data_IF_590500166660
#
_entry.id   IF_590500166660
#
_cell.length_a   1.000
_cell.length_b   1.000
_cell.length_c   1.000
_cell.angle_alpha   90.00
_cell.angle_beta   90.00
_cell.angle_gamma   90.00
#
_symmetry.space_group_name_H-M   'P 1'
#
loop_
_entity.id
_entity.type
_entity.pdbx_description
1 polymer ?
#
# COMPACT_ATOMS: atom_id res chain seq x y z
N UNK A 1 35.53 -3.91 8.34
CA UNK A 1 34.67 -3.84 9.55
C UNK A 1 34.01 -1.73 9.44
N UNK A 2 32.23 -2.22 9.52
CA UNK A 2 31.55 -0.85 9.19
C UNK A 2 31.91 0.74 9.93
N UNK A 3 32.60 0.90 9.45
CA UNK A 3 33.04 2.78 10.04
C UNK A 3 31.75 3.41 10.71
N UNK A 4 31.43 3.75 11.60
CA UNK A 4 30.65 4.53 12.76
C UNK A 4 30.37 5.88 12.42
N UNK A 5 31.37 6.11 11.79
CA UNK A 5 31.29 7.83 11.03
C UNK A 5 30.43 7.93 10.04
N UNK A 6 30.84 7.78 9.04
CA UNK A 6 30.32 7.07 8.01
C UNK A 6 28.40 6.96 7.73
N UNK A 7 28.45 6.01 8.31
CA UNK A 7 27.02 5.45 8.65
C UNK A 7 26.29 6.86 9.28
N UNK A 8 26.46 7.35 10.42
CA UNK A 8 25.77 8.62 11.41
C UNK A 8 26.23 9.57 10.18
N UNK A 9 26.85 10.08 9.50
CA UNK A 9 26.66 11.05 8.56
C UNK A 9 25.83 10.65 7.51
N UNK A 10 25.63 9.76 6.90
CA UNK A 10 24.41 9.35 5.55
C UNK A 10 23.00 9.18 6.15
N UNK A 11 22.96 8.95 7.56
CA UNK A 11 21.79 8.72 8.47
C UNK A 11 21.39 10.00 8.60
N UNK A 12 22.32 10.88 9.48
CA UNK A 12 21.99 12.65 9.43
C UNK A 12 21.44 13.53 8.44
N UNK A 13 22.14 12.96 6.88
CA UNK A 13 21.50 13.73 5.84
C UNK A 13 20.59 13.21 5.33
N UNK A 14 19.89 11.73 5.31
CA UNK A 14 18.86 11.60 4.70
C UNK A 14 17.90 11.93 5.55
N UNK A 15 17.65 10.77 6.24
CA UNK A 15 16.11 10.08 7.39
C UNK A 15 16.28 10.94 8.93
N UNK A 16 17.08 11.31 9.92
CA UNK A 16 17.30 11.43 11.38
C UNK A 16 16.47 12.75 11.28
N UNK A 17 16.33 13.72 10.24
CA UNK A 17 15.05 15.16 10.83
C UNK A 17 14.24 14.27 10.94
N UNK A 18 13.47 13.35 9.85
CA UNK A 18 12.54 12.91 9.92
C UNK A 18 12.09 11.89 10.94
N UNK A 19 12.78 10.94 11.27
CA UNK A 19 12.78 10.23 12.72
C UNK A 19 12.86 10.93 13.81
N UNK A 20 13.78 12.20 14.00
CA UNK A 20 13.83 12.93 15.20
C UNK A 20 12.77 13.33 15.38
N UNK A 21 11.66 14.31 14.63
CA UNK A 21 10.56 15.00 14.69
C UNK A 21 9.72 14.39 14.55
N UNK A 22 9.68 12.90 14.47
CA UNK A 22 8.62 11.75 15.03
C UNK A 22 8.39 11.41 16.14
N UNK A 23 9.86 11.52 16.85
CA UNK A 23 9.95 10.81 18.34
C UNK A 23 10.31 11.51 19.47
N UNK A 24 9.58 12.85 18.98
CA UNK A 24 9.66 14.09 19.85
C UNK A 24 8.40 13.79 20.52
N UNK A 25 8.23 13.85 22.04
CA UNK A 25 7.05 13.78 23.07
C UNK A 25 6.66 14.96 22.81
N UNK A 26 5.86 15.36 21.61
CA UNK A 26 5.36 16.93 21.63
C UNK A 26 4.10 17.15 22.93
N UNK A 27 3.84 15.99 23.19
CA UNK A 27 2.07 16.37 24.16
C UNK A 27 3.31 16.68 25.60
N UNK A 28 3.90 15.81 25.82
CA UNK A 28 4.88 15.89 27.12
C UNK A 28 5.54 17.10 27.27
N UNK A 29 5.84 17.92 26.09
CA UNK A 29 6.42 19.36 26.16
C UNK A 29 5.55 19.88 25.72
N UNK A 30 4.26 19.89 25.93
CA UNK A 30 3.10 21.02 25.93
C UNK A 30 2.40 20.98 27.40
N UNK A 31 2.80 20.07 28.40
CA UNK A 31 2.16 19.60 29.31
C UNK A 31 3.20 20.20 30.22
N UNK A 32 4.32 20.74 30.12
CA UNK A 32 5.44 21.22 31.05
C UNK A 32 5.28 22.28 30.81
N UNK A 33 4.86 23.40 29.44
CA UNK A 33 4.84 23.81 29.30
C UNK A 33 3.95 24.80 29.57
N UNK A 34 2.46 23.89 29.67
CA UNK A 34 1.37 24.70 30.81
C UNK A 34 1.40 24.73 31.99
N UNK A 35 2.34 23.48 32.69
CA UNK A 35 2.44 24.16 34.45
C UNK A 35 3.19 25.22 34.30
N UNK A 36 3.60 26.18 33.45
CA UNK A 36 4.03 27.69 33.68
C UNK A 36 3.27 28.64 33.26
N UNK A 37 2.82 28.63 34.85
CA UNK A 37 1.73 29.89 35.02
C UNK A 37 1.21 31.20 34.03
N UNK A 38 2.95 31.46 33.45
CA UNK A 38 2.84 32.59 32.91
C UNK A 38 2.29 33.02 31.53
N UNK A 39 2.09 31.52 30.42
CA UNK A 39 1.44 31.36 29.17
C UNK A 39 0.06 31.58 29.54
N UNK A 40 -0.70 31.69 30.47
CA UNK A 40 -1.77 31.66 30.00
C UNK A 40 -3.11 32.83 30.35
N UNK A 41 -1.80 34.00 30.26
CA UNK A 41 -2.86 35.52 29.79
C UNK A 41 -2.79 35.52 28.46
N UNK A 42 -1.88 34.77 27.54
CA UNK A 42 -1.73 35.28 25.94
C UNK A 42 -3.00 34.41 25.00
N UNK A 43 -3.39 33.34 25.93
CA UNK A 43 -4.40 32.82 25.27
C UNK A 43 -5.62 31.93 25.17
N UNK A 44 -6.74 33.59 24.78
CA UNK A 44 -7.78 33.25 25.23
C UNK A 44 -8.74 31.87 24.81
N UNK A 45 -9.35 31.16 25.68
CA UNK A 45 -9.80 29.71 25.39
C UNK A 45 -10.01 29.14 24.33
N UNK A 46 -10.56 30.10 23.56
CA UNK A 46 -10.87 29.06 22.33
C UNK A 46 -9.87 29.50 21.19
N UNK A 47 -8.50 29.96 21.53
CA UNK A 47 -6.96 29.95 20.69
C UNK A 47 -6.67 28.69 21.27
N UNK A 48 -6.80 27.91 22.78
CA UNK A 48 -5.88 27.46 23.54
C UNK A 48 -6.58 25.61 22.84
N UNK A 49 -8.19 25.54 23.00
CA UNK A 49 -8.65 24.46 22.44
C UNK A 49 -8.10 24.68 20.78
N UNK A 50 -8.12 25.28 19.93
CA UNK A 50 -7.75 25.54 18.96
C UNK A 50 -5.46 24.71 18.76
N UNK A 51 -5.03 25.10 19.34
CA UNK A 51 -4.13 25.06 19.80
C UNK A 51 -3.89 23.04 20.12
N UNK A 52 -4.87 23.08 20.99
CA UNK A 52 -4.34 21.45 21.70
C UNK A 52 -4.62 20.65 20.33
N UNK A 53 -6.11 20.85 19.61
CA UNK A 53 -6.22 20.40 18.11
C UNK A 53 -5.15 20.48 16.74
N UNK A 54 -4.32 21.33 17.45
CA UNK A 54 -3.25 21.37 16.28
C UNK A 54 -2.39 20.42 16.77
N UNK A 55 -1.85 20.34 18.17
CA UNK A 55 -0.98 20.00 18.68
C UNK A 55 -1.04 17.83 18.62
N UNK A 56 -2.74 17.28 18.72
CA UNK A 56 -3.15 16.38 18.24
C UNK A 56 -2.97 16.01 16.77
N UNK A 57 -2.89 17.13 15.56
CA UNK A 57 -2.35 17.01 14.14
C UNK A 57 -0.82 16.52 14.85
N UNK A 58 -0.46 17.05 15.17
CA UNK A 58 1.34 17.15 14.82
C UNK A 58 1.43 15.51 15.39
N UNK A 59 0.74 15.07 16.33
CA UNK A 59 0.52 13.44 16.95
C UNK A 59 0.35 12.98 15.74
N UNK A 60 0.21 13.27 14.38
CA UNK A 60 0.13 12.46 13.51
C UNK A 60 1.07 12.37 12.36
N UNK A 61 2.53 13.49 12.85
CA UNK A 61 3.89 12.94 12.70
C UNK A 61 4.81 11.98 12.89
N UNK A 62 4.04 11.13 14.07
CA UNK A 62 4.36 9.81 14.38
C UNK A 62 4.33 8.64 13.28
N UNK A 63 3.01 8.99 12.41
CA UNK A 63 2.63 8.19 11.33
C UNK A 63 4.02 7.97 10.40
N UNK A 64 5.26 9.27 10.35
CA UNK A 64 6.13 9.09 9.42
C UNK A 64 6.97 7.72 9.79
N UNK A 65 6.48 7.29 10.45
CA UNK A 65 7.27 5.96 11.32
C UNK A 65 6.63 4.88 10.68
N UNK A 66 5.56 4.96 9.87
CA UNK A 66 5.06 3.71 8.94
C UNK A 66 6.22 3.94 7.16
N UNK A 67 7.09 5.24 7.53
CA UNK A 67 8.00 4.97 6.56
C UNK A 67 9.12 3.82 6.51
N UNK A 68 9.42 3.98 8.14
CA UNK A 68 10.44 2.73 8.04
C UNK A 68 9.62 1.57 8.15
N UNK A 69 8.76 1.38 8.47
CA UNK A 69 7.55 -0.30 8.50
C UNK A 69 7.92 -0.43 6.81
N UNK A 70 7.36 0.43 5.87
CA UNK A 70 7.81 0.34 4.07
C UNK A 70 9.21 0.07 3.79
N UNK A 71 10.01 0.22 4.70
CA UNK A 71 11.91 0.32 4.69
C UNK A 71 11.92 -1.24 4.61
N UNK A 72 11.29 -1.44 6.04
CA UNK A 72 11.78 -2.73 6.59
C UNK A 72 11.23 -3.75 5.83
N UNK A 73 9.31 -3.84 5.19
CA UNK A 73 8.94 -4.59 4.44
C UNK A 73 9.75 -4.95 3.25
N UNK A 74 10.25 -3.94 2.53
CA UNK A 74 10.90 -3.79 1.47
C UNK A 74 12.33 -4.09 1.63
N UNK A 75 13.21 -4.55 2.28
CA UNK A 75 14.40 -5.20 2.36
C UNK A 75 14.25 -6.47 2.88
N UNK A 76 12.90 -7.00 3.65
CA UNK A 76 12.34 -8.31 3.42
C UNK A 76 12.07 -8.78 2.30
N UNK A 77 11.56 -8.17 1.05
CA UNK A 77 11.12 -8.29 0.23
C UNK A 77 12.13 -8.99 -0.72
N UNK A 78 13.07 -8.44 -0.94
CA UNK A 78 14.22 -9.47 -1.18
C UNK A 78 14.47 -10.65 -1.01
N UNK A 79 14.37 -10.95 0.59
CA UNK A 79 14.48 -12.34 1.08
C UNK A 79 14.35 -13.59 0.71
N UNK A 80 12.35 -13.33 0.46
CA UNK A 80 11.64 -14.35 0.33
C UNK A 80 11.10 -13.95 -1.04
N UNK A 81 11.62 -14.53 -2.28
CA UNK A 81 11.25 -14.72 -3.78
C UNK A 81 9.64 -15.09 -4.31
N UNK A 82 8.93 -15.74 -3.54
CA UNK A 82 7.40 -16.26 -4.05
C UNK A 82 6.40 -15.66 -2.75
N UNK A 83 6.78 -15.66 -1.44
CA UNK A 83 5.78 -14.66 -0.81
C UNK A 83 5.82 -13.13 -0.85
N UNK A 84 7.07 -13.22 -1.61
CA UNK A 84 6.89 -11.69 -1.97
C UNK A 84 6.37 -10.53 -2.44
N UNK A 85 5.39 -10.90 -3.34
CA UNK A 85 4.30 -10.83 -3.87
C UNK A 85 3.31 -10.81 -3.15
N UNK A 86 2.70 -11.64 -2.41
CA UNK A 86 1.65 -11.55 -1.26
C UNK A 86 1.72 -10.81 -0.74
N UNK A 87 3.43 -11.08 -0.03
CA UNK A 87 3.32 -9.84 1.00
C UNK A 87 3.05 -8.61 0.79
N UNK A 88 3.80 -8.59 -0.15
CA UNK A 88 4.06 -6.63 -1.19
C UNK A 88 2.22 -6.66 -1.46
N UNK A 89 1.30 -7.55 -1.83
CA UNK A 89 -0.05 -7.12 -1.88
C UNK A 89 -1.15 -6.55 -0.62
N UNK A 90 -0.48 -7.46 0.41
CA UNK A 90 -1.24 -7.55 2.20
C UNK A 90 -0.41 -6.12 2.52
N UNK A 91 0.62 -6.00 2.26
CA UNK A 91 1.48 -4.67 2.97
C UNK A 91 0.38 -3.40 1.92
N UNK A 92 0.64 -3.26 0.71
CA UNK A 92 -0.64 -2.15 0.24
C UNK A 92 -1.90 -2.16 0.79
N UNK A 93 -2.67 -2.97 1.06
CA UNK A 93 -3.83 -3.12 1.69
C UNK A 93 -3.74 -2.48 2.90
N UNK A 94 -2.89 -2.98 3.68
CA UNK A 94 -2.50 -2.39 5.30
C UNK A 94 -2.25 -0.65 5.01
N UNK A 95 -1.68 -0.21 3.91
CA UNK A 95 -1.07 0.77 3.91
C UNK A 95 -2.23 1.62 3.08
N UNK A 96 -3.08 1.34 2.52
CA UNK A 96 -4.54 1.60 2.01
C UNK A 96 -5.56 1.86 3.29
N UNK A 97 -5.40 0.53 4.04
CA UNK A 97 -6.56 0.96 5.30
C UNK A 97 -6.02 2.31 6.01
N UNK A 98 -4.50 2.22 6.62
CA UNK A 98 -4.39 3.10 7.04
C UNK A 98 -4.08 4.77 6.98
N UNK A 99 -4.35 4.58 5.51
CA UNK A 99 -4.36 5.82 4.69
C UNK A 99 -5.98 6.40 4.54
N UNK A 100 -7.35 5.62 4.60
CA UNK A 100 -8.29 5.13 5.14
C UNK A 100 -8.92 6.04 5.92
N UNK A 101 -7.92 5.32 7.05
CA UNK A 101 -7.91 6.10 8.94
C UNK A 101 -7.74 7.35 8.81
N UNK A 102 -6.78 7.78 8.36
CA UNK A 102 -6.06 9.20 7.90
C UNK A 102 -6.97 10.15 7.24
N UNK A 103 -7.42 10.04 6.09
CA UNK A 103 -9.21 10.77 5.37
C UNK A 103 -9.69 10.58 6.13
N UNK A 104 -10.06 9.39 6.94
CA UNK A 104 -11.27 9.98 7.54
C UNK A 104 -10.98 10.78 9.06
N UNK A 105 -9.85 10.71 10.19
CA UNK A 105 -9.59 11.06 11.27
C UNK A 105 -9.62 12.88 10.65
N UNK A 106 -9.13 13.03 9.27
CA UNK A 106 -8.73 14.69 8.58
C UNK A 106 -10.37 14.89 8.51
N UNK A 107 -11.04 14.34 7.44
CA UNK A 107 -12.50 14.58 7.27
C UNK A 107 -13.53 14.91 8.44
N UNK A 108 -12.98 14.15 9.56
CA UNK A 108 -14.11 14.42 11.05
C UNK A 108 -13.13 15.61 11.49
N UNK A 109 -11.96 15.94 11.58
CA UNK A 109 -11.62 16.99 11.94
C UNK A 109 -11.69 18.39 11.38
N UNK A 110 -11.80 18.51 10.10
CA UNK A 110 -11.74 19.56 9.43
C UNK A 110 -13.46 20.39 10.31
N UNK A 111 -14.40 19.49 10.32
CA UNK A 111 -15.58 20.11 10.98
C UNK A 111 -15.55 20.31 12.62
N UNK A 112 -14.69 19.74 12.97
CA UNK A 112 -14.50 20.15 14.59
C UNK A 112 -14.00 20.96 14.59
N UNK A 113 -12.87 21.81 13.89
CA UNK A 113 -11.92 22.85 13.86
C UNK A 113 -12.46 24.23 13.53
N UNK A 114 -14.09 23.60 13.03
CA UNK A 114 -14.53 24.81 12.70
C UNK A 114 -15.93 24.97 13.80
N UNK A 115 -15.76 24.34 14.73
CA UNK A 115 -16.66 24.56 15.94
C UNK A 115 -18.02 23.45 15.21
N UNK A 116 -17.97 22.54 14.20
CA UNK A 116 -19.25 22.00 13.73
C UNK A 116 -20.10 22.95 13.01
N UNK A 117 -19.68 23.78 11.60
CA UNK A 117 -20.80 24.69 11.41
C UNK A 117 -22.28 23.73 10.65
N UNK A 118 -24.00 24.15 10.84
CA UNK A 118 -24.66 23.92 10.66
C UNK A 118 -24.78 23.32 9.37
N UNK A 119 -24.30 23.61 8.05
CA UNK A 119 -23.75 23.46 7.15
C UNK A 119 -22.57 21.99 7.16
N UNK A 120 -22.81 21.54 7.63
CA UNK A 120 -21.02 20.44 7.91
C UNK A 120 -21.75 19.01 7.86
N UNK A 121 -21.02 17.89 7.13
CA UNK A 121 -21.76 16.88 7.04
C UNK A 121 -21.87 15.83 8.29
N UNK A 122 -20.95 16.14 9.42
CA UNK A 122 -21.49 15.74 11.18
C UNK A 122 -22.49 16.87 11.62
N UNK A 123 -23.23 18.08 11.06
CA UNK A 123 -24.28 18.72 11.82
C UNK A 123 -25.50 17.94 11.37
N UNK A 124 -25.30 17.45 10.08
CA UNK A 124 -26.24 16.91 9.19
C UNK A 124 -26.29 15.96 9.31
N UNK A 125 -25.17 15.12 9.81
CA UNK A 125 -25.50 13.51 9.99
C UNK A 125 -25.94 13.70 11.68
N UNK A 126 -26.61 14.56 12.60
CA UNK A 126 -26.35 14.99 14.09
C UNK A 126 -25.40 13.94 14.81
N UNK A 127 -23.86 13.61 14.03
CA UNK A 127 -22.98 13.03 14.56
C UNK A 127 -22.13 13.77 16.06
N UNK A 128 -22.88 15.30 16.30
CA UNK A 128 -21.69 15.95 17.03
C UNK A 128 -21.68 15.24 18.38
N UNK A 129 -22.78 14.74 18.86
CA UNK A 129 -23.09 14.55 20.24
C UNK A 129 -23.33 12.78 19.96
N UNK A 130 -23.28 12.10 18.69
CA UNK A 130 -23.17 10.35 18.92
C UNK A 130 -22.05 9.87 19.49
N UNK A 131 -21.90 8.70 20.05
CA UNK A 131 -21.10 7.72 20.49
C UNK A 131 -19.58 7.71 19.34
N UNK A 132 -18.38 7.81 20.07
CA UNK A 132 -17.30 8.21 18.98
C UNK A 132 -17.03 6.90 17.82
N UNK A 133 -17.66 6.02 18.41
CA UNK A 133 -17.37 4.89 16.96
C UNK A 133 -18.53 4.66 15.87
N UNK A 134 -19.31 5.61 16.40
CA UNK A 134 -20.66 6.07 15.31
C UNK A 134 -20.02 7.14 14.21
N UNK A 135 -19.24 8.32 15.34
CA UNK A 135 -18.16 9.38 14.78
C UNK A 135 -17.77 8.26 13.44
N UNK A 136 -16.38 7.86 14.23
CA UNK A 136 -15.78 7.39 13.74
C UNK A 136 -15.84 5.90 12.33
N UNK A 137 -17.50 5.55 12.22
CA UNK A 137 -17.90 4.82 11.72
C UNK A 137 -18.01 5.57 10.46
N UNK A 138 -19.07 6.36 10.43
CA UNK A 138 -19.90 7.29 9.57
C UNK A 138 -18.25 8.31 9.05
N UNK A 139 -17.46 8.79 9.62
CA UNK A 139 -15.90 9.27 8.94
C UNK A 139 -15.12 8.44 7.99
N UNK A 140 -15.17 7.01 8.62
CA UNK A 140 -14.51 5.78 8.13
C UNK A 140 -15.15 5.15 6.60
N UNK A 141 -16.19 5.16 6.43
CA UNK A 141 -16.90 5.03 5.60
C UNK A 141 -16.87 6.23 4.48
N UNK A 142 -16.98 7.34 4.93
CA UNK A 142 -17.26 8.56 3.41
C UNK A 142 -15.55 8.46 3.39
N UNK A 143 -14.51 8.48 4.06
CA UNK A 143 -12.94 8.43 3.68
C UNK A 143 -13.18 6.91 2.69
N UNK A 144 -13.54 5.89 3.10
CA UNK A 144 -13.49 4.94 1.75
C UNK A 144 -14.14 4.54 0.76
N UNK A 145 -15.57 5.42 1.04
CA UNK A 145 -16.22 5.65 -0.24
C UNK A 145 -14.86 6.24 -1.39
N UNK A 146 -14.30 7.74 -0.92
CA UNK A 146 -13.35 8.19 -1.81
C UNK A 146 -12.84 7.35 -2.43
N UNK A 147 -11.90 6.48 -1.60
CA UNK A 147 -10.47 5.63 -1.51
C UNK A 147 -11.13 4.58 -3.19
N UNK A 148 -12.56 3.83 -2.25
CA UNK A 148 -12.78 3.20 -3.21
C UNK A 148 -13.57 3.87 -4.67
N UNK A 149 -13.32 5.33 -4.73
CA UNK A 149 -14.75 5.81 -5.80
C UNK A 149 -15.87 5.71 -6.22
N UNK A 150 -16.27 5.33 -5.07
CA UNK A 150 -18.05 5.00 -5.09
C UNK A 150 -18.39 6.17 -5.00
N UNK A 151 -18.19 7.13 -4.14
CA UNK A 151 -19.52 8.50 -4.16
C UNK A 151 -18.71 9.49 -2.67
N UNK A 152 -19.65 10.17 -2.68
CA UNK A 152 -19.29 11.30 -1.36
C UNK A 152 -19.96 10.94 0.09
N UNK A 153 -20.87 9.53 -0.06
CA UNK A 153 -21.40 9.47 1.09
C UNK A 153 -22.61 9.69 1.14
N UNK A 154 -23.41 9.90 3.01
CA UNK A 154 -25.16 10.53 2.55
C UNK A 154 -24.80 11.71 2.63
N UNK A 155 -23.96 12.69 2.52
CA UNK A 155 -23.82 14.29 2.52
C UNK A 155 -22.46 14.92 1.74
N UNK A 156 -23.15 15.53 0.39
CA UNK A 156 -21.50 16.15 -0.20
C UNK A 156 -20.96 17.00 0.96
N UNK A 157 -19.84 17.54 0.53
CA UNK A 157 -19.04 18.84 0.73
C UNK A 157 -19.61 20.07 0.61
N UNK A 158 -19.99 21.18 1.61
CA UNK A 158 -21.20 21.85 1.33
C UNK A 158 -20.47 23.53 1.54
N UNK A 159 -19.34 23.13 2.72
CA UNK A 159 -18.42 24.24 2.46
C UNK A 159 -16.69 24.27 1.95
N UNK A 160 -16.09 25.34 1.61
CA UNK A 160 -15.12 25.15 0.49
C UNK A 160 -13.78 24.50 1.03
N UNK A 161 -13.51 24.36 2.36
CA UNK A 161 -13.00 23.78 3.50
C UNK A 161 -13.31 22.37 3.26
N UNK A 162 -14.41 21.57 3.74
CA UNK A 162 -14.89 20.03 3.36
C UNK A 162 -14.77 19.61 1.69
N UNK A 163 -14.91 20.61 0.59
CA UNK A 163 -14.32 20.30 -0.51
C UNK A 163 -13.35 19.92 -0.81
N UNK A 164 -11.81 21.35 -0.67
CA UNK A 164 -10.84 20.86 -0.96
C UNK A 164 -10.65 19.24 -0.11
N UNK A 165 -10.41 19.42 1.36
CA UNK A 165 -10.26 17.52 1.56
C UNK A 165 -11.36 16.86 1.32
N UNK A 166 -12.39 16.85 0.47
CA UNK A 166 -12.98 15.74 -0.52
C UNK A 166 -12.04 15.60 -2.23
N UNK A 167 -11.48 16.14 -2.48
CA UNK A 167 -10.75 16.28 -3.10
C UNK A 167 -9.32 15.60 -3.02
N UNK A 168 -8.52 16.22 -1.87
CA UNK A 168 -7.47 15.53 -1.61
C UNK A 168 -7.27 14.20 -1.24
N UNK A 169 -8.87 13.46 -0.35
CA UNK A 169 -9.15 12.61 0.04
C UNK A 169 -9.39 11.43 -1.73
N UNK A 170 -9.96 12.37 -2.59
CA UNK A 170 -10.49 11.81 -3.57
C UNK A 170 -9.16 11.03 -4.73
N UNK A 171 -8.25 12.27 -4.70
CA UNK A 171 -6.87 12.32 -5.72
C UNK A 171 -5.77 11.03 -5.11
N UNK A 172 -5.42 11.23 -3.29
CA UNK A 172 -4.87 9.95 -2.93
C UNK A 172 -5.74 8.56 -2.67
N UNK A 173 -6.96 8.91 -3.07
CA UNK A 173 -7.69 7.78 -2.75
C UNK A 173 -7.48 6.64 -4.30
N UNK A 174 -8.07 7.61 -5.20
CA UNK A 174 -8.11 6.74 -6.88
C UNK A 174 -6.53 6.84 -7.20
N UNK A 175 -5.49 7.11 -6.70
CA UNK A 175 -3.90 6.55 -6.81
C UNK A 175 -3.78 5.75 -5.97
N UNK A 176 -4.33 5.27 -5.14
CA UNK A 176 -3.95 4.57 -4.07
C UNK A 176 -4.65 3.04 -4.50
N UNK A 177 -6.20 3.24 -5.36
CA UNK A 177 -6.96 2.03 -5.68
C UNK A 177 -6.01 1.85 -7.09
N UNK A 178 -5.52 2.58 -7.75
CA UNK A 178 -4.55 2.38 -8.91
C UNK A 178 -3.57 1.40 -8.77
N UNK A 179 -2.74 1.32 -7.54
CA UNK A 179 -1.90 1.37 -7.33
C UNK A 179 -2.18 -0.13 -6.94
N UNK A 180 -3.14 -0.70 -5.75
CA UNK A 180 -4.02 -2.26 -5.57
C UNK A 180 -4.19 -2.68 -6.72
N UNK A 181 -4.70 -2.41 -8.19
CA UNK A 181 -5.09 -2.81 -9.48
C UNK A 181 -3.73 -3.65 -10.17
N UNK A 182 -3.17 -2.56 -10.26
CA UNK A 182 -1.50 -2.76 -10.72
C UNK A 182 -0.61 -3.79 -9.64
N UNK A 183 -1.02 -3.73 -8.48
CA UNK A 183 -0.25 -4.86 -7.66
C UNK A 183 -0.85 -6.45 -7.48
N UNK A 184 -2.70 -6.48 -7.63
CA UNK A 184 -3.37 -7.40 -7.96
C UNK A 184 -2.79 -7.87 -9.27
N UNK A 185 -2.86 -7.53 -10.75
CA UNK A 185 -3.01 -7.73 -12.09
C UNK A 185 -1.16 -8.36 -12.04
N UNK A 186 -0.38 -7.68 -11.42
CA UNK A 186 1.14 -8.05 -11.46
C UNK A 186 1.00 -9.80 -10.88
N UNK A 187 0.33 -10.21 -9.72
CA UNK A 187 0.00 -10.89 -8.25
C UNK A 187 -0.30 -12.18 -9.41
N UNK A 188 -1.25 -11.51 -10.44
CA UNK A 188 -2.08 -12.97 -11.01
C UNK A 188 -0.81 -13.67 -12.25
N UNK A 189 -0.37 -12.52 -13.14
CA UNK A 189 0.53 -12.75 -14.04
C UNK A 189 1.42 -13.57 -13.46
N UNK A 190 2.10 -13.58 -12.35
CA UNK A 190 3.30 -14.24 -11.34
C UNK A 190 2.96 -15.63 -11.52
N UNK A 191 1.79 -15.89 -11.10
CA UNK A 191 0.84 -17.03 -10.23
C UNK A 191 1.23 -18.07 -11.02
N UNK A 192 1.27 -18.13 -12.57
CA UNK A 192 1.03 -19.07 -13.68
C UNK A 192 2.20 -18.69 -14.90
N UNK A 193 3.32 -18.47 -14.34
CA UNK A 193 4.80 -18.25 -15.63
C UNK A 193 4.57 -19.54 -16.51
N UNK A 194 5.11 -20.46 -15.77
CA UNK A 194 5.38 -22.11 -16.63
C UNK A 194 4.30 -22.52 -17.47
N UNK A 195 3.05 -22.04 -17.43
CA UNK A 195 2.03 -22.37 -18.12
C UNK A 195 1.63 -21.43 -18.74
N UNK A 196 1.97 -20.19 -19.07
CA UNK A 196 2.07 -19.07 -19.55
C UNK A 196 2.81 -19.16 -20.55
N UNK A 197 4.32 -19.00 -20.22
CA UNK A 197 5.31 -19.80 -21.18
C UNK A 197 4.99 -20.72 -21.99
N UNK A 198 4.23 -22.15 -21.45
CA UNK A 198 3.52 -23.39 -22.63
C UNK A 198 2.53 -22.57 -23.07
N UNK A 199 1.75 -21.87 -22.91
CA UNK A 199 0.80 -21.28 -23.80
C UNK A 199 1.36 -20.69 -25.02
N UNK A 200 2.40 -19.44 -24.66
CA UNK A 200 2.51 -18.80 -25.84
C UNK A 200 3.55 -19.30 -26.89
N UNK A 201 4.33 -20.12 -26.42
CA UNK A 201 5.32 -21.34 -27.12
C UNK A 201 4.46 -22.31 -27.82
N UNK A 202 2.91 -22.54 -27.67
CA UNK A 202 2.29 -23.66 -28.06
C UNK A 202 1.62 -22.79 -29.05
N UNK A 203 1.58 -21.37 -28.58
CA UNK A 203 0.56 -20.54 -30.08
C UNK A 203 1.51 -20.18 -31.02
N UNK A 204 3.06 -19.82 -30.83
CA UNK A 204 3.62 -19.64 -31.85
C UNK A 204 4.06 -21.08 -32.50
N UNK A 205 3.54 -22.29 -32.18
CA UNK A 205 3.51 -23.74 -33.38
C UNK A 205 2.64 -23.40 -33.98
N UNK A 206 1.06 -23.50 -33.34
CA UNK A 206 -0.13 -22.98 -33.95
C UNK A 206 -0.25 -22.36 -35.49
N UNK A 207 0.26 -20.52 -34.86
CA UNK A 207 0.65 -19.87 -36.14
C UNK A 207 1.82 -20.75 -37.01
N UNK A 208 2.47 -21.02 -36.68
CA UNK A 208 3.24 -21.91 -37.56
C UNK A 208 3.44 -23.18 -38.60
N UNK A 209 2.17 -24.17 -37.75
CA UNK A 209 1.26 -24.94 -38.28
C UNK A 209 0.41 -24.22 -39.28
N UNK A 210 -0.31 -23.62 -38.92
CA UNK A 210 -1.22 -22.51 -40.14
C UNK A 210 -0.56 -22.04 -40.88
N UNK A 211 0.64 -21.47 -41.04
CA UNK A 211 1.34 -21.19 -41.89
C UNK A 211 1.87 -22.07 -43.01
N UNK A 212 2.43 -23.00 -42.52
CA UNK A 212 2.21 -23.93 -43.52
C UNK A 212 1.24 -24.73 -44.15
N UNK A 213 0.22 -24.72 -43.62
CA UNK A 213 -1.02 -25.24 -43.99
C UNK A 213 -0.56 -27.33 -43.78
N UNK A 214 -0.40 -27.01 -42.62
CA UNK A 214 -0.14 -28.68 -42.21
C UNK A 214 -1.80 -29.37 -42.04
N UNK A 215 -1.75 -30.50 -42.31
CA UNK A 215 -2.94 -31.60 -42.65
C UNK A 215 -3.45 -32.00 -41.11
N UNK A 216 -4.45 -31.73 -40.82
CA UNK A 216 -5.41 -31.89 -39.76
C UNK A 216 -4.63 -33.16 -38.77
N UNK A 217 -4.21 -33.70 -39.48
CA UNK A 217 -3.77 -35.39 -39.15
C UNK A 217 -2.38 -35.44 -38.35
N UNK A 218 -1.58 -34.23 -38.62
CA UNK A 218 -0.44 -33.75 -38.16
C UNK A 218 -0.48 -32.63 -37.16
N UNK A 219 -1.04 -32.07 -37.50
CA UNK A 219 -1.67 -31.08 -36.19
C UNK A 219 -2.00 -31.73 -34.96
N UNK A 220 -2.85 -32.76 -34.92
CA UNK A 220 -3.16 -33.14 -33.49
C UNK A 220 -2.18 -33.90 -33.15
N UNK A 221 -1.25 -34.68 -34.03
CA UNK A 221 -0.20 -35.20 -33.40
C UNK A 221 1.08 -34.40 -32.87
N UNK A 222 1.28 -33.76 -33.81
CA UNK A 222 2.15 -31.96 -32.79
C UNK A 222 1.44 -31.43 -31.52
N UNK A 223 0.14 -31.49 -31.74
CA UNK A 223 -0.64 -31.14 -30.25
C UNK A 223 -0.33 -32.02 -28.96
N UNK A 224 -0.73 -33.03 -29.17
CA UNK A 224 -0.40 -34.76 -28.62
C UNK A 224 1.30 -34.61 -28.19
N UNK A 225 2.17 -34.45 -29.15
CA UNK A 225 3.32 -34.58 -28.18
C UNK A 225 3.76 -33.34 -27.93
N UNK A 226 3.11 -32.09 -28.42
CA UNK A 226 3.49 -31.05 -27.11
C UNK A 226 2.94 -30.91 -25.74
N UNK A 227 1.56 -31.50 -25.86
CA UNK A 227 0.89 -32.19 -24.40
C UNK A 227 1.68 -32.83 -23.09
N UNK A 228 1.95 -34.10 -24.48
CA UNK A 228 2.98 -35.13 -23.76
C UNK A 228 3.93 -34.90 -22.96
N UNK A 229 4.75 -34.08 -23.57
CA UNK A 229 6.56 -33.66 -23.56
C UNK A 229 6.76 -32.15 -22.73
N UNK A 230 5.09 -31.80 -22.31
CA UNK A 230 5.36 -30.50 -21.57
C UNK A 230 4.34 -30.34 -20.41
N UNK A 231 3.32 -31.46 -20.47
CA UNK A 231 2.12 -31.49 -19.40
C UNK A 231 1.77 -29.76 -18.89
N UNK A 232 1.75 -29.31 -19.84
CA UNK A 232 1.01 -27.81 -19.47
C UNK A 232 1.71 -27.15 -19.22
N UNK A 233 3.61 -27.33 -18.33
CA UNK A 233 4.04 -26.42 -18.32
C UNK A 233 5.66 -26.34 -18.75
N UNK A 234 6.25 -25.74 -19.52
CA UNK A 234 7.44 -25.71 -19.80
C UNK A 234 8.56 -25.01 -19.21
N UNK A 235 9.54 -25.30 -19.29
CA UNK A 235 10.61 -24.95 -18.33
C UNK A 235 11.84 -25.35 -19.73
N UNK A 236 13.25 -24.38 -19.48
CA UNK A 236 14.15 -24.50 -20.11
C UNK A 236 15.36 -25.25 -19.37
N UNK A 237 15.16 -26.47 -19.56
CA UNK A 237 15.84 -27.37 -18.68
C UNK A 237 17.69 -27.16 -18.89
N UNK A 238 17.75 -26.93 -19.83
CA UNK A 238 19.50 -26.58 -20.20
C UNK A 238 20.00 -25.49 -19.65
N UNK A 239 19.40 -24.25 -19.83
CA UNK A 239 19.39 -23.44 -18.80
C UNK A 239 19.36 -23.30 -17.48
N UNK A 240 18.54 -23.84 -17.04
CA UNK A 240 18.52 -24.03 -15.73
C UNK A 240 19.61 -24.98 -14.87
N UNK A 241 19.72 -26.07 -15.49
CA UNK A 241 20.78 -26.66 -15.42
C UNK A 241 22.75 -26.24 -15.56
N UNK A 242 22.82 -25.16 -16.77
CA UNK A 242 23.56 -24.74 -16.48
C UNK A 242 24.10 -23.60 -15.48
N UNK A 243 22.81 -22.93 -14.85
CA UNK A 243 22.99 -22.06 -13.87
C UNK A 243 23.52 -23.14 -12.16
N UNK A 244 23.31 -24.28 -12.30
CA UNK A 244 23.35 -25.33 -10.90
C UNK A 244 25.22 -25.30 -10.89
N UNK A 245 25.57 -25.78 -10.10
CA UNK A 245 26.80 -26.02 -9.55
C UNK A 245 26.58 -27.65 -9.89
N UNK A 246 28.14 -27.96 -10.52
CA UNK A 246 28.55 -29.18 -10.78
C UNK A 246 28.08 -30.23 -10.04
N UNK A 247 28.06 -30.17 -8.40
CA UNK A 247 27.65 -31.09 -7.67
C UNK A 247 26.19 -31.60 -7.66
N UNK A 248 25.54 -30.34 -7.81
CA UNK A 248 23.87 -30.21 -7.66
C UNK A 248 23.24 -31.05 -9.09
N UNK A 249 24.06 -30.75 -10.26
CA UNK A 249 23.72 -31.16 -11.62
C UNK A 249 23.35 -32.74 -11.88
N UNK A 250 25.14 -33.57 -11.10
CA UNK A 250 25.08 -34.66 -10.65
C UNK A 250 23.94 -35.24 -9.89
N UNK A 251 23.36 -35.24 -8.94
CA UNK A 251 22.31 -35.66 -7.86
C UNK A 251 20.99 -35.16 -8.74
N UNK A 252 20.65 -34.15 -9.71
CA UNK A 252 19.37 -34.41 -10.58
C UNK A 252 19.66 -35.36 -11.67
N UNK A 253 20.45 -35.81 -11.55
CA UNK A 253 20.61 -36.75 -13.31
C UNK A 253 20.42 -38.28 -12.44
N UNK A 254 20.58 -38.09 -11.24
CA UNK A 254 20.35 -39.06 -10.62
C UNK A 254 18.40 -39.16 -9.80
N UNK A 255 18.30 -38.36 -9.66
CA UNK A 255 16.60 -38.20 -9.19
C UNK A 255 15.91 -38.84 -10.10
N UNK A 256 16.17 -38.07 -11.48
CA UNK A 256 15.25 -38.51 -13.10
C UNK A 256 15.68 -40.02 -13.54
N UNK A 257 16.68 -40.72 -12.65
CA UNK A 257 16.92 -42.52 -13.59
C UNK A 257 16.52 -43.09 -12.23
N UNK A 258 15.70 -42.65 -11.52
CA UNK A 258 14.70 -43.41 -10.75
C UNK A 258 13.38 -43.35 -10.82
#
# INVERSE_FOLDING_TARGET
>A
MLNPKEIARQYLKTWFLLDLLSSLPLDYIYLILHDNENFTQFVHAGRALRFLRFVKLLSLIRLLRLSRLVRYVSEWEEFINLASKFIGIFNLVLLLLLLGHWNACLQFLIPMLHDYPVESWVAKGKLQNAYWFDQYTWALFKAMSHMLTIGYGRYPPTSLSEAWVTVISMVTGATGYALFVGHAAALIQSFDCSKRLYREKFKQVDEYMAYRKLPRGLRKRIASYYEHRYQGKMFNENEILNELSECLKEVNIILFLL
#
